data_IF_393412121196
#
_entry.id   IF_393412121196
#
_cell.length_a   1.000
_cell.length_b   1.000
_cell.length_c   1.000
_cell.angle_alpha   90.00
_cell.angle_beta   90.00
_cell.angle_gamma   90.00
#
_symmetry.space_group_name_H-M   'P 1'
#
loop_
_entity.id
_entity.type
_entity.pdbx_description
1 polymer ?
#
# COMPACT_ATOMS: atom_id res chain seq x y z
N UNK A 1 61.01 14.31 4.48
CA UNK A 1 61.45 15.30 4.78
C UNK A 1 59.77 16.07 4.68
N UNK A 2 59.36 16.47 5.95
CA UNK A 2 57.98 17.16 6.37
C UNK A 2 58.64 18.71 6.03
N UNK A 3 57.67 19.47 5.53
CA UNK A 3 57.07 20.92 5.55
C UNK A 3 55.65 21.03 5.54
N UNK A 4 55.18 21.36 6.75
CA UNK A 4 53.96 22.15 7.26
C UNK A 4 53.40 23.23 6.40
N UNK A 5 52.64 23.66 6.63
CA UNK A 5 51.87 25.17 6.61
C UNK A 5 50.06 25.33 7.66
N UNK A 6 50.44 26.12 7.79
CA UNK A 6 49.92 26.62 9.22
C UNK A 6 48.82 27.38 8.64
N UNK A 7 47.70 27.59 9.60
CA UNK A 7 46.73 28.10 9.25
C UNK A 7 46.57 29.83 9.22
N UNK A 8 45.31 30.26 8.55
CA UNK A 8 44.92 31.81 8.80
C UNK A 8 43.55 31.92 8.94
N UNK A 9 43.66 32.12 10.44
CA UNK A 9 41.78 32.98 10.51
C UNK A 9 41.06 34.11 9.61
N UNK A 10 40.55 33.79 8.44
CA UNK A 10 39.29 34.84 8.50
C UNK A 10 38.53 35.19 8.97
N UNK A 11 38.02 36.45 9.55
CA UNK A 11 37.11 36.90 10.38
C UNK A 11 35.83 36.79 9.65
N UNK A 12 34.81 36.31 9.89
CA UNK A 12 33.22 36.34 9.26
C UNK A 12 32.56 37.45 9.68
N UNK A 13 32.04 38.65 9.17
CA UNK A 13 31.12 39.87 9.99
C UNK A 13 30.21 39.95 10.78
N UNK A 14 29.96 40.05 11.74
CA UNK A 14 28.44 39.75 12.51
C UNK A 14 27.53 39.85 12.34
N UNK A 15 26.77 39.14 11.58
CA UNK A 15 25.17 39.53 11.09
C UNK A 15 24.13 39.28 12.09
N UNK A 16 23.88 40.89 12.30
CA UNK A 16 23.04 41.18 13.25
C UNK A 16 21.97 40.19 13.57
N UNK A 17 21.55 39.67 14.67
CA UNK A 17 20.07 38.76 15.22
C UNK A 17 18.64 39.70 14.81
N UNK A 18 18.44 39.31 13.02
CA UNK A 18 17.18 39.37 13.03
C UNK A 18 16.05 38.53 13.66
N UNK A 19 15.16 38.73 14.93
CA UNK A 19 14.40 38.42 15.46
C UNK A 19 13.39 37.52 14.86
N UNK A 20 13.72 36.32 13.83
CA UNK A 20 12.91 35.41 13.58
C UNK A 20 12.04 34.72 14.46
N UNK A 21 10.59 35.43 15.38
CA UNK A 21 9.93 34.79 16.11
C UNK A 21 9.79 33.35 15.30
N UNK A 22 10.80 31.92 16.16
CA UNK A 22 9.97 30.47 15.85
C UNK A 22 8.56 30.43 16.62
N UNK A 23 7.73 30.78 15.40
CA UNK A 23 6.50 29.99 15.92
C UNK A 23 6.51 28.55 16.25
N UNK A 24 6.89 27.98 17.33
CA UNK A 24 6.78 26.97 17.86
C UNK A 24 5.32 25.82 17.44
N UNK A 25 5.85 24.54 16.72
CA UNK A 25 4.24 24.13 16.52
C UNK A 25 4.12 23.19 17.75
N UNK A 26 3.04 23.85 18.40
CA UNK A 26 2.72 23.94 19.71
C UNK A 26 2.34 23.16 20.13
N UNK A 27 2.53 21.67 20.62
CA UNK A 27 2.41 20.95 21.31
C UNK A 27 0.72 21.07 22.52
N UNK A 28 0.12 20.87 21.90
CA UNK A 28 -1.25 20.88 22.53
C UNK A 28 -2.22 19.87 21.87
N UNK A 29 -2.50 18.95 22.52
CA UNK A 29 -4.02 18.05 21.41
C UNK A 29 -4.93 19.39 21.79
N UNK A 30 -5.04 19.68 20.80
CA UNK A 30 -6.26 20.59 20.28
C UNK A 30 -6.99 20.12 19.54
N UNK A 31 -8.43 19.94 20.05
CA UNK A 31 -9.59 19.41 19.62
C UNK A 31 -9.39 19.72 17.89
N UNK A 32 -9.70 18.39 16.87
CA UNK A 32 -9.07 18.75 15.78
C UNK A 32 -9.71 20.16 14.75
N UNK A 33 -10.91 20.33 15.27
CA UNK A 33 -12.14 21.45 14.45
C UNK A 33 -11.34 22.90 15.15
N UNK A 34 -10.55 23.23 15.96
CA UNK A 34 -10.36 24.28 16.81
C UNK A 34 -9.86 25.22 15.56
N UNK A 35 -10.39 26.67 15.08
CA UNK A 35 -10.33 27.58 13.88
C UNK A 35 -10.79 27.41 13.02
N UNK A 36 -12.04 26.47 12.88
CA UNK A 36 -12.92 26.03 11.36
C UNK A 36 -13.99 25.54 12.09
N UNK A 37 -14.76 25.87 12.53
CA UNK A 37 -15.44 25.07 13.46
C UNK A 37 -17.22 25.51 12.75
N UNK A 38 -16.85 27.15 12.09
CA UNK A 38 -17.74 27.14 11.80
C UNK A 38 -18.13 26.78 9.97
N UNK A 39 -17.04 26.48 9.37
CA UNK A 39 -17.31 25.82 8.14
C UNK A 39 -18.21 24.07 8.34
N UNK A 40 -17.98 23.47 9.26
CA UNK A 40 -18.54 22.37 9.70
C UNK A 40 -20.40 22.71 9.75
N UNK A 41 -20.89 23.71 9.80
CA UNK A 41 -21.94 24.81 9.65
C UNK A 41 -23.44 23.63 8.79
N UNK A 42 -24.12 22.57 9.40
CA UNK A 42 -24.82 21.84 8.36
C UNK A 42 -24.18 20.16 8.78
N UNK A 43 -23.26 20.27 8.57
CA UNK A 43 -22.52 18.89 8.88
C UNK A 43 -23.30 17.89 9.37
N UNK A 44 -24.11 16.79 9.10
CA UNK A 44 -25.02 15.81 9.61
C UNK A 44 -23.60 14.49 10.43
N UNK A 45 -25.01 13.76 11.07
CA UNK A 45 -23.98 12.70 12.37
C UNK A 45 -23.73 11.82 11.10
N UNK A 46 -23.19 10.28 11.16
CA UNK A 46 -23.03 9.23 9.76
C UNK A 46 -24.33 8.72 9.94
N UNK A 47 -25.43 8.61 11.53
CA UNK A 47 -26.17 7.56 11.21
C UNK A 47 -27.72 8.41 11.84
N UNK A 48 -27.68 9.89 11.04
CA UNK A 48 -28.18 11.14 10.82
C UNK A 48 -29.47 10.39 9.89
N UNK A 49 -30.19 9.70 9.97
CA UNK A 49 -31.22 9.40 8.64
C UNK A 49 -31.73 10.74 7.94
N UNK A 50 -31.37 10.95 7.11
CA UNK A 50 -32.02 12.09 6.67
C UNK A 50 -32.93 11.82 4.98
N UNK A 51 -33.92 12.44 4.41
CA UNK A 51 -34.43 11.88 2.82
C UNK A 51 -33.43 12.57 1.78
N UNK A 52 -33.42 11.57 1.33
CA UNK A 52 -32.55 11.39 0.23
C UNK A 52 -33.23 11.70 -1.62
N UNK A 53 -33.11 12.72 -2.60
CA UNK A 53 -33.45 13.13 -3.57
C UNK A 53 -32.81 11.67 -4.49
N UNK A 54 -33.63 10.81 -4.40
CA UNK A 54 -33.81 9.46 -5.46
C UNK A 54 -33.76 9.97 -6.75
N UNK A 55 -33.00 9.62 -7.80
CA UNK A 55 -32.80 9.70 -8.91
C UNK A 55 -32.77 8.04 -9.95
N UNK A 56 -34.27 7.92 -10.45
CA UNK A 56 -33.44 6.82 -11.15
C UNK A 56 -34.15 6.31 -12.72
N UNK A 57 -34.81 7.88 -12.90
CA UNK A 57 -35.45 7.84 -14.27
C UNK A 57 -34.96 9.21 -14.91
N UNK A 58 -35.46 9.44 -16.03
CA UNK A 58 -34.97 10.87 -16.77
C UNK A 58 -35.44 12.24 -16.51
N UNK A 59 -36.45 11.95 -15.49
CA UNK A 59 -37.19 13.59 -15.03
C UNK A 59 -37.22 13.81 -13.72
N UNK A 60 -36.27 13.03 -13.09
CA UNK A 60 -36.02 13.03 -11.43
C UNK A 60 -34.21 13.32 -11.99
N UNK A 61 -33.25 13.41 -13.15
CA UNK A 61 -32.49 13.48 -13.43
C UNK A 61 -32.39 14.74 -14.24
N UNK A 62 -33.45 14.98 -14.96
CA UNK A 62 -33.45 16.22 -15.17
C UNK A 62 -33.58 17.26 -14.31
N UNK A 63 -34.30 17.12 -13.46
CA UNK A 63 -34.72 17.94 -12.13
C UNK A 63 -33.63 18.24 -11.08
N UNK A 64 -32.59 17.22 -11.21
CA UNK A 64 -30.96 17.75 -10.20
C UNK A 64 -30.47 18.04 -11.09
N UNK A 65 -30.49 18.16 -12.46
CA UNK A 65 -29.47 18.84 -13.31
C UNK A 65 -29.68 20.36 -13.69
N UNK A 66 -31.22 20.44 -13.61
CA UNK A 66 -31.55 21.98 -13.76
C UNK A 66 -30.86 22.78 -12.30
N UNK A 67 -31.04 22.27 -11.42
CA UNK A 67 -30.70 22.48 -10.05
C UNK A 67 -29.06 22.93 -10.34
N UNK A 68 -28.59 21.51 -10.62
CA UNK A 68 -26.66 21.85 -10.35
C UNK A 68 -26.36 22.75 -11.46
N UNK A 69 -26.99 23.17 -12.31
CA UNK A 69 -26.96 24.38 -13.59
C UNK A 69 -27.24 25.99 -12.91
N UNK A 70 -28.16 25.94 -12.10
CA UNK A 70 -28.93 27.35 -11.78
C UNK A 70 -27.14 27.35 -10.58
N UNK A 71 -26.56 26.49 -9.62
CA UNK A 71 -25.75 27.02 -8.77
C UNK A 71 -24.13 27.58 -9.59
N UNK A 72 -24.41 27.54 -11.13
CA UNK A 72 -22.97 28.02 -11.55
C UNK A 72 -21.85 27.15 -11.76
N UNK A 73 -20.85 27.85 -12.35
CA UNK A 73 -20.03 26.82 -13.07
C UNK A 73 -18.47 26.83 -11.45
N UNK A 74 -18.72 27.64 -10.76
CA UNK A 74 -17.75 28.20 -9.36
C UNK A 74 -17.82 27.41 -8.50
N UNK A 75 -19.27 27.00 -8.51
CA UNK A 75 -19.76 25.94 -7.48
C UNK A 75 -18.83 24.40 -7.44
N UNK A 76 -19.12 24.25 -6.14
CA UNK A 76 -17.99 22.48 -5.55
C UNK A 76 -19.46 21.37 -5.46
N UNK A 77 -19.41 20.53 -6.48
CA UNK A 77 -19.86 19.53 -6.10
C UNK A 77 -19.13 18.41 -5.62
N UNK A 78 -20.11 17.70 -4.50
CA UNK A 78 -18.81 16.43 -3.90
C UNK A 78 -19.66 15.65 -4.88
N UNK A 79 -18.92 14.40 -5.09
CA UNK A 79 -19.43 13.36 -5.96
C UNK A 79 -18.78 12.00 -5.31
N UNK A 80 -19.06 11.30 -5.48
CA UNK A 80 -18.78 9.36 -4.95
C UNK A 80 -19.53 8.20 -5.69
N UNK A 81 -18.66 7.33 -5.87
CA UNK A 81 -19.40 6.26 -6.61
C UNK A 81 -19.43 5.52 -5.74
N UNK A 82 -20.17 4.23 -5.75
CA UNK A 82 -20.31 2.63 -5.33
C UNK A 82 -19.94 1.73 -6.58
N UNK A 83 -19.43 0.93 -6.06
CA UNK A 83 -18.45 -0.05 -7.15
C UNK A 83 -18.74 -1.45 -6.90
N UNK A 84 -19.74 -2.26 -7.58
CA UNK A 84 -19.31 -3.30 -7.89
C UNK A 84 -18.77 -4.41 -8.73
N UNK A 85 -18.33 -5.50 -8.30
CA UNK A 85 -17.78 -6.75 -9.27
C UNK A 85 -16.21 -6.26 -9.38
N UNK A 86 -15.35 -6.13 -8.31
CA UNK A 86 -13.97 -5.28 -7.96
C UNK A 86 -13.34 -6.04 -6.57
N UNK A 87 -12.49 -6.77 -6.80
CA UNK A 87 -11.83 -7.31 -5.30
C UNK A 87 -10.45 -6.09 -5.44
N UNK A 88 -10.75 -4.97 -5.02
CA UNK A 88 -9.14 -4.20 -4.71
C UNK A 88 -8.22 -4.76 -4.00
N UNK A 89 -7.98 -5.38 -3.48
CA UNK A 89 -7.43 -6.66 -3.40
C UNK A 89 -6.42 -7.21 -4.03
N UNK A 90 -6.81 -7.51 -5.58
CA UNK A 90 -6.36 -7.92 -6.58
C UNK A 90 -6.44 -7.27 -7.81
N UNK A 91 -7.08 -6.39 -7.86
CA UNK A 91 -6.96 -5.48 -9.28
C UNK A 91 -7.34 -3.97 -8.75
N UNK A 92 -6.84 -3.32 -9.84
CA UNK A 92 -7.04 -1.82 -9.89
C UNK A 92 -8.06 -1.59 -10.30
N UNK A 93 -8.83 0.00 -10.60
CA UNK A 93 -9.90 0.46 -10.95
C UNK A 93 -9.81 0.39 -12.28
N UNK A 94 -8.93 0.14 -13.06
CA UNK A 94 -8.78 0.45 -14.35
C UNK A 94 -9.76 -0.95 -15.27
N UNK A 95 -10.05 -1.19 -15.92
CA UNK A 95 -10.81 -1.88 -16.67
C UNK A 95 -12.02 -2.83 -15.39
N UNK A 96 -11.58 -2.41 -14.45
CA UNK A 96 -12.66 -3.70 -13.15
C UNK A 96 -13.33 -2.70 -12.57
N UNK A 97 -14.58 -2.98 -12.54
CA UNK A 97 -15.64 -2.86 -11.40
C UNK A 97 -17.17 -2.03 -12.14
N UNK A 98 -17.86 -1.99 -12.02
CA UNK A 98 -19.64 -1.35 -12.46
C UNK A 98 -20.20 -0.49 -11.16
N UNK A 99 -19.91 0.56 -11.62
CA UNK A 99 -20.56 1.69 -11.11
C UNK A 99 -22.55 1.22 -10.90
N UNK A 100 -22.37 0.98 -9.47
CA UNK A 100 -23.98 0.38 -9.04
C UNK A 100 -24.70 2.25 -8.51
N UNK A 101 -23.97 3.08 -7.80
CA UNK A 101 -24.79 4.40 -7.99
C UNK A 101 -23.50 5.31 -7.87
N UNK A 102 -24.35 6.69 -7.67
CA UNK A 102 -23.37 7.90 -7.95
C UNK A 102 -24.10 8.77 -6.50
N UNK A 103 -23.59 9.26 -5.63
CA UNK A 103 -24.09 10.37 -4.91
C UNK A 103 -23.16 12.02 -4.92
N UNK A 104 -24.50 12.52 -4.62
CA UNK A 104 -23.89 14.26 -4.94
C UNK A 104 -24.23 14.91 -4.11
N UNK A 105 -23.05 16.27 -3.70
CA UNK A 105 -23.85 16.73 -2.32
C UNK A 105 -23.02 18.42 -2.66
N UNK A 106 -23.91 19.52 -2.99
CA UNK A 106 -23.84 20.53 -3.03
C UNK A 106 -23.72 21.69 -2.28
N UNK A 107 -23.46 21.41 -0.51
CA UNK A 107 -23.85 22.14 0.58
C UNK A 107 -25.54 21.56 1.35
N UNK A 108 -25.59 22.22 2.14
CA UNK A 108 -26.22 22.32 3.16
C UNK A 108 -27.73 22.93 2.57
N UNK A 109 -27.36 23.69 2.07
CA UNK A 109 -28.31 25.19 1.31
C UNK A 109 -28.76 24.80 0.14
N UNK A 110 -28.86 23.45 -0.25
CA UNK A 110 -29.52 23.65 -1.56
C UNK A 110 -30.22 22.24 -1.67
N UNK A 111 -31.12 22.85 -2.21
CA UNK A 111 -32.57 21.58 -2.25
C UNK A 111 -32.48 21.05 -3.15
N UNK A 112 -32.67 19.70 -3.23
CA UNK A 112 -33.01 19.14 -4.79
C UNK A 112 -34.08 18.51 -5.44
N UNK A 113 -35.41 18.59 -3.98
CA UNK A 113 -36.38 18.32 -3.71
C UNK A 113 -36.91 17.52 -2.25
N UNK A 114 -35.89 16.60 -1.63
CA UNK A 114 -36.20 16.20 -0.78
C UNK A 114 -34.41 16.53 0.49
N UNK A 115 -34.48 17.69 0.04
CA UNK A 115 -32.81 18.56 0.51
C UNK A 115 -31.94 18.75 -0.24
N UNK A 116 -30.92 18.53 0.44
CA UNK A 116 -29.34 18.45 0.09
C UNK A 116 -28.64 16.95 -0.59
N UNK A 117 -29.32 16.27 -0.60
CA UNK A 117 -28.94 15.08 -0.97
C UNK A 117 -29.03 13.95 -2.02
N UNK A 118 -28.39 14.21 -3.06
CA UNK A 118 -28.50 13.29 -4.43
C UNK A 118 -28.09 11.83 -4.60
N UNK A 119 -28.99 10.61 -4.90
CA UNK A 119 -28.56 9.01 -4.85
C UNK A 119 -29.27 8.61 -6.50
N UNK A 120 -27.95 8.53 -7.08
CA UNK A 120 -28.46 8.08 -8.31
C UNK A 120 -28.45 6.66 -8.58
N UNK A 121 -29.15 5.86 -8.42
CA UNK A 121 -29.56 4.69 -8.65
C UNK A 121 -28.95 4.15 -9.97
N UNK A 122 -27.99 3.11 -10.16
CA UNK A 122 -27.45 2.69 -11.60
C UNK A 122 -27.65 1.44 -11.17
N UNK A 123 -28.55 0.86 -10.73
CA UNK A 123 -28.39 -1.03 -10.16
C UNK A 123 -29.75 -1.65 -10.76
N UNK A 124 -30.07 -3.10 -11.48
CA UNK A 124 -31.13 -3.26 -11.76
C UNK A 124 -31.83 -2.50 -12.72
N UNK A 125 -33.31 -2.25 -12.19
CA UNK A 125 -33.99 -1.60 -13.41
C UNK A 125 -33.78 -0.08 -13.41
N UNK A 126 -33.13 0.68 -13.04
CA UNK A 126 -32.32 1.87 -12.74
C UNK A 126 -30.78 1.72 -13.88
N UNK A 127 -30.51 0.52 -14.28
CA UNK A 127 -29.42 0.39 -15.10
C UNK A 127 -29.36 1.30 -16.36
N UNK A 128 -28.28 2.26 -16.58
CA UNK A 128 -28.37 3.33 -17.42
C UNK A 128 -28.75 4.97 -17.06
N UNK A 129 -28.85 5.00 -15.76
CA UNK A 129 -29.57 6.38 -15.18
C UNK A 129 -28.76 7.16 -15.39
N UNK A 130 -27.06 6.76 -14.92
CA UNK A 130 -26.18 7.78 -15.02
C UNK A 130 -25.59 8.53 -15.92
N UNK A 131 -26.28 8.03 -17.41
CA UNK A 131 -26.05 8.28 -18.80
C UNK A 131 -26.96 9.49 -18.91
N UNK A 132 -27.63 10.04 -17.88
CA UNK A 132 -28.76 11.55 -17.86
C UNK A 132 -27.52 12.39 -17.08
N UNK A 133 -26.41 11.96 -16.44
CA UNK A 133 -25.42 12.73 -16.30
C UNK A 133 -23.96 12.89 -16.61
N UNK A 134 -24.18 12.45 -17.74
CA UNK A 134 -22.86 11.88 -18.87
C UNK A 134 -22.31 14.11 -19.47
N UNK A 135 -23.20 14.80 -19.05
CA UNK A 135 -23.45 16.51 -19.42
C UNK A 135 -22.53 16.85 -18.36
N UNK A 136 -23.33 16.68 -17.27
CA UNK A 136 -22.49 17.18 -16.10
C UNK A 136 -21.07 16.33 -15.63
N UNK A 137 -20.52 15.14 -15.75
CA UNK A 137 -19.40 14.58 -15.16
C UNK A 137 -18.22 14.83 -16.47
N UNK A 138 -18.57 15.11 -17.69
CA UNK A 138 -17.65 14.95 -18.71
C UNK A 138 -16.89 16.69 -18.54
N UNK A 139 -18.24 17.44 -18.23
CA UNK A 139 -18.12 19.07 -18.25
C UNK A 139 -16.76 19.53 -17.48
N UNK A 140 -15.79 20.29 -18.02
CA UNK A 140 -14.68 21.20 -17.74
C UNK A 140 -15.23 22.05 -16.68
N UNK A 141 -16.23 22.96 -17.03
CA UNK A 141 -17.11 24.21 -15.84
C UNK A 141 -17.77 23.05 -15.00
N UNK A 142 -18.07 22.78 -14.56
CA UNK A 142 -19.00 21.97 -13.48
C UNK A 142 -17.61 21.45 -12.64
N UNK A 143 -17.56 21.99 -10.88
CA UNK A 143 -16.55 21.65 -10.74
C UNK A 143 -16.64 20.17 -9.53
N UNK A 144 -16.18 19.22 -9.80
CA UNK A 144 -16.48 18.12 -8.95
C UNK A 144 -15.01 17.73 -7.82
N UNK A 145 -16.02 17.69 -6.68
CA UNK A 145 -14.84 17.18 -5.66
C UNK A 145 -14.81 15.88 -5.45
N UNK A 146 -13.91 15.37 -4.93
CA UNK A 146 -13.61 13.87 -4.45
C UNK A 146 -12.85 13.43 -3.72
N UNK A 147 -13.05 12.02 -2.96
CA UNK A 147 -11.98 11.77 -2.11
C UNK A 147 -11.37 10.40 -2.88
N UNK A 148 -10.13 10.76 -3.20
CA UNK A 148 -9.48 9.53 -3.88
C UNK A 148 -10.41 9.53 -5.30
N UNK A 149 -9.88 10.95 -5.85
CA UNK A 149 -10.59 11.16 -7.36
C UNK A 149 -10.19 9.61 -8.34
N UNK A 150 -8.99 9.39 -8.16
CA UNK A 150 -8.61 8.31 -9.33
C UNK A 150 -9.59 7.08 -9.63
N UNK A 151 -9.96 6.75 -8.67
CA UNK A 151 -10.72 5.39 -8.40
C UNK A 151 -12.10 5.43 -9.24
N UNK A 152 -13.02 6.84 -9.15
CA UNK A 152 -13.99 7.37 -9.25
C UNK A 152 -13.86 7.15 -10.52
N UNK A 153 -12.94 8.19 -11.33
CA UNK A 153 -12.70 8.44 -12.26
C UNK A 153 -12.06 7.31 -13.70
N UNK A 154 -11.88 6.21 -12.93
CA UNK A 154 -11.41 5.27 -13.81
C UNK A 154 -12.48 4.18 -13.84
N UNK A 155 -13.32 3.67 -12.98
CA UNK A 155 -14.40 3.33 -12.41
C UNK A 155 -16.05 4.14 -13.48
N UNK A 156 -16.27 5.43 -13.77
CA UNK A 156 -16.66 5.83 -14.61
C UNK A 156 -16.38 5.65 -15.81
N UNK A 157 -15.19 5.52 -16.34
CA UNK A 157 -14.65 5.33 -17.78
C UNK A 157 -14.84 4.02 -18.16
N UNK A 158 -14.96 3.13 -17.23
CA UNK A 158 -14.73 1.53 -17.59
C UNK A 158 -15.60 1.25 -18.72
N UNK A 159 -15.86 -0.02 -19.58
CA UNK A 159 -16.68 -0.46 -20.60
C UNK A 159 -17.64 -0.57 -20.30
N UNK A 160 -18.81 -0.56 -19.17
CA UNK A 160 -20.07 -0.31 -18.47
C UNK A 160 -20.51 1.07 -18.76
N UNK A 161 -19.60 2.47 -18.52
CA UNK A 161 -20.43 4.01 -18.83
C UNK A 161 -19.24 4.29 -19.60
N UNK A 162 -18.21 3.90 -19.73
CA UNK A 162 -17.50 4.96 -20.96
C UNK A 162 -18.15 7.10 -20.52
N UNK A 163 -18.02 7.01 -18.84
CA UNK A 163 -18.10 8.28 -18.85
C UNK A 163 -16.41 9.18 -18.59
N UNK A 164 -16.42 9.73 -19.56
CA UNK A 164 -15.10 10.53 -19.30
C UNK A 164 -14.90 11.98 -18.29
N UNK A 165 -14.81 11.38 -16.96
CA UNK A 165 -14.48 13.08 -15.61
C UNK A 165 -13.65 13.43 -16.12
N UNK A 166 -14.25 14.70 -16.06
CA UNK A 166 -13.49 16.31 -15.90
C UNK A 166 -13.97 17.13 -15.01
N UNK A 167 -13.43 17.94 -15.06
CA UNK A 167 -13.18 18.99 -14.19
C UNK A 167 -13.30 19.33 -13.24
N UNK A 168 -11.93 18.36 -12.58
CA UNK A 168 -11.74 18.20 -11.26
C UNK A 168 -11.84 19.55 -10.29
N UNK A 169 -12.27 19.94 -9.59
CA UNK A 169 -12.03 20.67 -8.90
C UNK A 169 -11.52 20.71 -6.94
N UNK A 170 -11.54 19.14 -6.99
CA UNK A 170 -10.50 18.81 -6.15
C UNK A 170 -10.58 18.04 -5.52
N UNK A 171 -9.22 16.71 -4.79
CA UNK A 171 -9.41 15.65 -4.04
C UNK A 171 -8.99 15.84 -3.05
N UNK A 172 -9.74 15.89 -2.22
CA UNK A 172 -9.55 16.13 -0.63
C UNK A 172 -8.48 15.03 0.27
N UNK A 173 -8.23 13.83 -0.64
CA UNK A 173 -6.80 12.97 -0.24
C UNK A 173 -5.45 13.75 -0.42
N UNK A 174 -5.76 14.39 -1.83
CA UNK A 174 -4.34 15.10 -2.08
C UNK A 174 -4.39 16.50 -1.56
N UNK A 175 -5.49 17.24 -1.24
CA UNK A 175 -5.71 18.81 -0.31
C UNK A 175 -4.60 17.77 1.24
N UNK A 176 -4.87 17.07 1.70
CA UNK A 176 -4.87 16.27 3.00
C UNK A 176 -3.31 15.95 3.10
N UNK A 177 -2.97 15.29 2.13
CA UNK A 177 -1.18 14.83 1.99
C UNK A 177 -0.50 16.13 1.57
N UNK A 178 -0.98 17.11 0.76
CA UNK A 178 -0.51 18.59 0.66
C UNK A 178 -0.09 19.50 2.21
N UNK A 179 -0.96 19.31 2.94
CA UNK A 179 -1.30 19.79 4.10
C UNK A 179 -0.62 19.47 4.83
N UNK A 180 -0.56 18.19 4.94
CA UNK A 180 0.59 17.43 6.13
C UNK A 180 0.36 16.32 5.80
N UNK A 181 1.86 15.84 4.91
CA UNK A 181 2.33 14.57 4.76
C UNK A 181 3.29 13.54 5.84
N UNK A 182 3.26 14.06 6.80
CA UNK A 182 3.25 13.38 8.35
C UNK A 182 2.40 12.45 8.34
N UNK A 183 1.20 12.80 8.20
CA UNK A 183 -0.14 11.90 8.69
C UNK A 183 -0.42 10.44 8.57
N UNK A 184 0.75 9.84 7.46
CA UNK A 184 0.45 8.39 7.07
C UNK A 184 1.14 7.90 8.18
N UNK A 185 1.86 7.94 9.31
CA UNK A 185 2.36 7.93 10.56
C UNK A 185 0.87 8.01 11.86
N UNK A 186 0.65 8.81 11.19
CA UNK A 186 -0.71 9.20 13.01
C UNK A 186 -1.97 9.09 11.73
N UNK A 187 -2.96 8.45 11.45
CA UNK A 187 -4.40 8.77 11.19
C UNK A 187 -4.59 8.26 9.77
N UNK A 188 -3.72 8.69 8.74
CA UNK A 188 -3.63 7.82 7.37
C UNK A 188 -4.66 9.39 6.95
N UNK A 189 -5.04 9.08 5.94
CA UNK A 189 -5.85 10.04 4.90
C UNK A 189 -7.12 9.26 4.04
N UNK A 190 -7.38 8.18 5.11
CA UNK A 190 -8.75 7.95 4.45
C UNK A 190 -9.80 8.76 4.83
N UNK A 191 -10.95 8.81 4.08
CA UNK A 191 -12.27 10.12 4.43
C UNK A 191 -12.48 9.42 6.10
N UNK A 192 -12.77 8.27 6.31
CA UNK A 192 -12.93 7.74 7.84
C UNK A 192 -11.65 8.86 9.05
N UNK A 193 -10.54 8.65 8.52
CA UNK A 193 -9.87 9.76 9.26
C UNK A 193 -9.55 10.55 9.33
N UNK A 194 -9.84 11.68 8.21
CA UNK A 194 -9.72 12.51 7.83
C UNK A 194 -11.24 13.58 8.48
N UNK A 195 -12.38 12.68 8.33
CA UNK A 195 -13.51 13.37 9.20
C UNK A 195 -13.89 13.30 10.33
N UNK A 196 -12.83 12.25 11.02
CA UNK A 196 -12.52 11.88 12.79
C UNK A 196 -11.80 13.31 13.08
N UNK A 197 -10.90 13.21 12.63
CA UNK A 197 -9.78 14.14 13.15
C UNK A 197 -10.11 15.89 13.02
N UNK A 198 -10.47 16.13 11.62
CA UNK A 198 -10.56 17.44 10.93
C UNK A 198 -12.02 17.69 11.31
N UNK A 199 -13.23 16.69 11.25
CA UNK A 199 -14.50 17.52 11.29
C UNK A 199 -15.19 16.82 12.26
N UNK A 200 -14.35 16.52 13.50
CA UNK A 200 -15.06 15.63 14.64
C UNK A 200 -16.64 14.66 14.48
N UNK A 201 -16.60 14.33 13.46
CA UNK A 201 -17.50 13.75 12.56
C UNK A 201 -16.61 12.16 12.02
N UNK A 202 -16.60 10.93 12.49
CA UNK A 202 -16.28 9.89 11.91
C UNK A 202 -17.17 9.31 10.81
N UNK A 203 -16.43 8.92 9.69
CA UNK A 203 -17.49 8.18 8.72
C UNK A 203 -17.31 7.24 9.04
N UNK A 204 -17.96 6.76 9.58
CA UNK A 204 -18.68 4.72 9.76
C UNK A 204 -17.60 3.61 8.53
N UNK A 205 -16.78 2.65 9.05
CA UNK A 205 -16.37 2.40 7.88
C UNK A 205 -17.17 0.90 7.31
N UNK A 206 -18.09 0.59 6.24
CA UNK A 206 -18.92 -0.22 5.50
C UNK A 206 -19.02 -1.87 6.70
N UNK A 207 -17.91 -2.13 6.85
CA UNK A 207 -17.84 -3.39 8.09
C UNK A 207 -18.42 -3.22 9.65
N UNK A 208 -18.68 -1.77 9.91
CA UNK A 208 -19.20 -1.97 10.98
C UNK A 208 -20.66 -1.49 11.26
N UNK A 209 -21.03 -1.14 9.41
CA UNK A 209 -22.51 -0.27 9.24
C UNK A 209 -23.52 -2.01 8.90
N UNK A 210 -22.84 -2.54 8.18
CA UNK A 210 -23.30 -3.62 7.25
C UNK A 210 -22.64 -5.24 7.80
N UNK A 211 -21.76 -5.05 8.21
CA UNK A 211 -21.07 -6.28 8.72
C UNK A 211 -22.01 -7.42 9.49
N UNK A 212 -21.95 -8.46 9.13
CA UNK A 212 -23.32 -9.77 9.18
C UNK A 212 -22.62 -10.82 9.80
N UNK A 213 -22.74 -11.28 11.60
CA UNK A 213 -21.70 -12.51 12.09
C UNK A 213 -21.69 -13.38 11.34
N UNK A 214 -20.48 -14.01 11.51
CA UNK A 214 -20.33 -15.46 10.86
C UNK A 214 -20.67 -16.28 11.68
N UNK A 215 -22.02 -17.33 11.86
CA UNK A 215 -22.59 -18.25 12.51
C UNK A 215 -21.59 -19.14 13.06
N UNK A 216 -20.65 -19.29 13.07
CA UNK A 216 -19.18 -20.41 12.98
C UNK A 216 -18.23 -19.91 13.73
N UNK A 217 -17.85 -19.33 15.05
CA UNK A 217 -17.17 -19.37 16.07
C UNK A 217 -16.98 -17.95 16.68
N UNK A 218 -16.87 -18.54 17.97
CA UNK A 218 -16.50 -18.01 19.42
C UNK A 218 -15.76 -16.38 19.45
N UNK A 219 -15.18 -15.99 17.92
CA UNK A 219 -14.71 -15.18 17.71
C UNK A 219 -15.62 -14.54 16.63
N UNK A 220 -16.43 -13.20 16.84
CA UNK A 220 -17.53 -13.18 15.86
C UNK A 220 -16.46 -12.27 14.59
N UNK A 221 -16.00 -12.65 13.65
CA UNK A 221 -15.86 -12.51 12.32
C UNK A 221 -16.55 -11.94 11.31
N UNK A 222 -16.89 -10.44 10.83
CA UNK A 222 -18.28 -10.23 10.68
C UNK A 222 -18.12 -10.28 8.99
N UNK A 223 -19.02 -10.66 8.25
CA UNK A 223 -18.51 -10.52 6.95
C UNK A 223 -19.00 -9.60 6.40
N UNK A 224 -18.45 -8.90 5.57
CA UNK A 224 -19.54 -7.81 4.50
C UNK A 224 -20.65 -8.27 3.41
N UNK A 225 -21.17 -8.07 3.42
CA UNK A 225 -22.37 -8.46 2.00
C UNK A 225 -21.82 -7.60 1.01
N UNK A 226 -22.40 -8.59 -0.10
CA UNK A 226 -21.46 -8.08 -1.38
C UNK A 226 -22.42 -6.28 -1.67
N UNK A 227 -21.67 -5.41 -2.50
CA UNK A 227 -22.58 -3.99 -2.66
C UNK A 227 -23.74 -4.03 -3.79
N UNK A 228 -23.46 -5.09 -4.09
CA UNK A 228 -24.94 -5.39 -4.93
C UNK A 228 -26.20 -5.53 -3.90
N UNK A 229 -25.70 -6.58 -3.32
CA UNK A 229 -26.76 -7.10 -1.97
C UNK A 229 -26.92 -5.82 -0.78
N UNK A 230 -26.46 -5.15 -0.78
CA UNK A 230 -26.18 -3.90 0.22
C UNK A 230 -27.32 -3.06 -0.36
N UNK A 231 -27.25 -2.86 -1.82
CA UNK A 231 -28.25 -1.88 -2.48
C UNK A 231 -29.74 -2.53 -2.60
N UNK A 232 -29.58 -3.76 -3.22
CA UNK A 232 -30.70 -4.58 -3.16
C UNK A 232 -31.84 -4.99 -2.40
N UNK A 233 -31.10 -5.08 -1.52
CA UNK A 233 -32.07 -5.98 0.03
C UNK A 233 -32.61 -5.03 0.94
N UNK A 234 -33.77 -4.94 1.01
CA UNK A 234 -34.70 -4.08 2.08
C UNK A 234 -33.72 -3.79 3.66
N UNK A 235 -33.25 -4.75 4.33
CA UNK A 235 -32.78 -4.61 5.57
C UNK A 235 -31.78 -3.66 5.15
N UNK A 236 -30.68 -3.30 4.05
CA UNK A 236 -29.84 -2.56 4.10
C UNK A 236 -30.08 -1.27 3.41
N UNK A 237 -30.75 -1.46 2.22
CA UNK A 237 -31.10 -0.40 1.20
C UNK A 237 -30.57 0.99 1.91
N UNK A 238 -31.71 1.34 2.51
CA UNK A 238 -31.99 3.25 3.12
C UNK A 238 -30.68 3.47 4.12
N UNK A 239 -29.94 2.06 4.94
CA UNK A 239 -28.69 2.78 5.40
C UNK A 239 -27.49 2.94 4.20
N UNK A 240 -27.72 1.93 3.21
CA UNK A 240 -26.57 2.08 1.81
C UNK A 240 -26.82 3.33 1.37
N UNK A 241 -28.04 3.79 0.92
CA UNK A 241 -28.22 5.37 0.24
C UNK A 241 -27.90 6.08 1.14
N UNK A 242 -28.15 6.09 2.81
CA UNK A 242 -27.85 6.92 3.17
C UNK A 242 -25.96 7.24 3.57
N UNK A 243 -25.54 5.91 3.89
CA UNK A 243 -24.02 5.56 3.63
C UNK A 243 -22.97 6.37 2.54
N UNK A 244 -23.97 6.11 1.15
CA UNK A 244 -23.09 6.56 -0.45
C UNK A 244 -23.20 7.83 -0.33
N UNK A 245 -24.79 8.62 0.34
CA UNK A 245 -24.93 9.62 0.52
C UNK A 245 -23.75 10.82 1.07
N UNK A 246 -23.40 9.92 2.49
CA UNK A 246 -22.68 10.91 3.93
C UNK A 246 -21.57 11.03 3.46
N UNK A 247 -21.28 9.86 2.32
CA UNK A 247 -19.47 9.78 1.81
C UNK A 247 -19.60 11.09 0.87
N UNK A 248 -20.23 11.19 -0.27
CA UNK A 248 -20.61 12.91 -0.73
C UNK A 248 -20.13 14.16 0.16
N UNK A 249 -21.40 14.16 1.28
CA UNK A 249 -21.38 15.11 2.56
C UNK A 249 -19.96 15.18 2.69
N UNK A 250 -19.54 14.14 3.27
CA UNK A 250 -18.20 14.62 4.23
C UNK A 250 -17.28 14.90 3.50
N UNK A 251 -16.89 14.56 1.82
CA UNK A 251 -15.95 15.00 0.93
C UNK A 251 -16.51 16.96 0.91
N UNK A 252 -17.47 16.99 1.10
CA UNK A 252 -17.71 19.02 0.52
C UNK A 252 -17.31 18.77 1.65
N UNK A 253 -17.66 18.60 3.16
CA UNK A 253 -17.41 19.67 4.26
C UNK A 253 -15.96 19.45 4.23
N UNK A 254 -15.36 18.15 4.28
CA UNK A 254 -13.54 18.39 4.58
C UNK A 254 -12.63 18.87 3.43
N UNK A 255 -13.39 19.15 1.95
CA UNK A 255 -13.09 20.44 0.93
C UNK A 255 -13.19 21.45 1.16
N UNK A 256 -13.94 22.21 1.93
CA UNK A 256 -14.09 23.40 2.43
C UNK A 256 -12.97 23.89 3.85
N UNK A 257 -12.65 22.67 4.74
CA UNK A 257 -11.99 22.29 5.69
C UNK A 257 -10.10 22.63 4.85
N UNK A 258 -10.27 21.49 4.32
CA UNK A 258 -8.78 21.59 3.94
C UNK A 258 -8.82 22.89 2.58
N UNK A 259 -9.05 23.48 2.05
CA UNK A 259 -9.06 24.52 1.35
C UNK A 259 -8.59 25.44 1.84
N UNK A 260 -9.61 26.11 3.65
CA UNK A 260 -9.31 26.94 4.50
C UNK A 260 -7.72 26.46 4.99
N UNK A 261 -7.18 25.32 5.41
CA UNK A 261 -6.00 25.24 5.73
C UNK A 261 -4.64 25.07 4.74
N UNK A 262 -5.39 25.01 3.52
CA UNK A 262 -4.56 25.14 2.71
C UNK A 262 -4.15 26.59 2.31
N UNK A 263 -5.37 27.43 2.19
CA UNK A 263 -5.11 29.17 2.20
C UNK A 263 -4.65 29.94 3.57
N UNK A 264 -4.14 29.00 4.40
CA UNK A 264 -3.94 29.61 5.65
C UNK A 264 -2.47 29.26 5.30
N UNK A 265 -2.02 28.42 4.94
CA UNK A 265 -0.63 28.05 4.82
C UNK A 265 0.34 28.87 3.56
N UNK A 266 0.90 29.67 3.63
CA UNK A 266 2.02 29.79 2.74
C UNK A 266 3.08 29.01 2.45
N UNK A 267 4.09 29.31 0.99
CA UNK A 267 4.62 28.52 0.40
C UNK A 267 6.06 29.80 0.24
N UNK A 268 7.35 29.68 0.03
CA UNK A 268 8.14 30.27 -0.42
C UNK A 268 8.62 29.81 -1.17
N UNK A 269 9.59 30.52 -2.34
CA UNK A 269 10.92 30.31 -3.40
C UNK A 269 11.83 31.59 -3.26
N UNK A 270 12.83 31.27 -2.93
CA UNK A 270 13.82 31.86 -2.91
C UNK A 270 13.87 32.93 -3.93
N UNK A 271 13.55 32.67 -5.47
CA UNK A 271 13.37 33.31 -6.19
C UNK A 271 12.22 34.27 -6.48
N UNK A 272 11.12 34.12 -5.69
CA UNK A 272 9.61 34.78 -6.14
C UNK A 272 9.37 35.16 -4.93
N UNK A 273 7.98 35.79 -4.99
CA UNK A 273 7.44 36.44 -3.61
C UNK A 273 6.82 35.39 -3.12
N UNK A 274 6.34 35.14 -2.13
CA UNK A 274 5.21 34.07 -0.70
C UNK A 274 4.20 33.77 -1.98
N UNK A 275 3.98 32.15 -2.13
CA UNK A 275 2.23 31.76 -2.60
C UNK A 275 1.53 31.84 -1.16
N UNK A 276 0.30 31.32 -1.74
CA UNK A 276 -0.71 30.23 -0.57
C UNK A 276 -0.70 28.92 -1.76
N UNK A 277 -0.53 28.12 -0.74
CA UNK A 277 -0.14 26.70 -1.09
C UNK A 277 -1.40 26.47 -1.62
N UNK A 278 -2.81 26.69 -1.51
CA UNK A 278 -3.97 26.29 -2.06
C UNK A 278 -4.05 27.14 -3.92
N UNK A 279 -3.19 28.10 -4.09
CA UNK A 279 -3.69 28.51 -5.56
C UNK A 279 -2.20 27.55 -5.97
N UNK A 280 -1.24 27.14 -4.91
CA UNK A 280 -0.13 26.15 -6.31
C UNK A 280 -1.31 24.61 -5.97
N UNK A 281 -2.06 24.52 -5.11
CA UNK A 281 -2.81 23.19 -5.35
C UNK A 281 -3.63 23.09 -7.14
N UNK A 282 -4.49 24.32 -7.02
CA UNK A 282 -5.09 24.43 -7.70
C UNK A 282 -4.53 24.61 -9.60
N UNK A 283 -3.31 25.29 -9.28
CA UNK A 283 -2.25 25.45 -10.54
C UNK A 283 -1.83 24.08 -10.94
N UNK A 284 -1.39 23.59 -10.15
CA UNK A 284 -0.52 22.40 -10.78
C UNK A 284 -1.22 21.16 -9.96
N UNK A 285 -1.53 20.74 -9.16
CA UNK A 285 -1.73 18.90 -8.49
C UNK A 285 -3.36 19.09 -9.18
N UNK A 286 -4.22 19.82 -9.64
CA UNK A 286 -5.51 19.50 -9.77
C UNK A 286 -5.07 18.86 -11.59
N UNK A 287 -4.45 19.79 -12.24
CA UNK A 287 -4.26 19.00 -13.60
C UNK A 287 -3.63 17.95 -13.42
N UNK A 288 -1.98 17.96 -12.83
CA UNK A 288 -1.35 16.60 -12.51
C UNK A 288 -2.22 15.43 -11.97
N UNK A 289 -3.20 15.62 -11.12
CA UNK A 289 -4.22 14.69 -11.05
C UNK A 289 -5.02 13.86 -12.38
N UNK A 290 -5.46 14.50 -12.90
CA UNK A 290 -6.10 14.54 -13.97
C UNK A 290 -5.27 13.76 -15.30
N UNK A 291 -4.00 14.09 -15.28
CA UNK A 291 -2.58 13.57 -16.08
C UNK A 291 -2.21 12.10 -15.41
N UNK A 292 -2.10 11.81 -14.32
CA UNK A 292 -1.79 11.26 -13.57
C UNK A 292 -2.75 9.65 -13.74
N UNK A 293 -3.98 10.20 -13.91
CA UNK A 293 -5.37 8.92 -14.08
C UNK A 293 -4.86 8.50 -15.79
N UNK A 294 -4.79 9.68 -16.69
CA UNK A 294 -4.44 9.26 -17.97
C UNK A 294 -3.20 8.66 -18.20
N UNK A 295 -2.46 8.35 -17.53
CA UNK A 295 -0.85 7.57 -17.34
C UNK A 295 -1.45 6.55 -17.15
N UNK A 296 -2.61 6.32 -15.48
CA UNK A 296 -2.93 4.94 -15.47
C UNK A 296 -3.49 4.51 -16.31
N UNK A 297 -4.17 5.23 -17.04
CA UNK A 297 -5.56 4.23 -18.01
C UNK A 297 -4.52 3.57 -19.08
N UNK A 298 -3.39 4.12 -19.45
CA UNK A 298 -2.31 4.18 -20.60
C UNK A 298 -1.79 2.78 -20.07
N UNK A 299 -1.54 2.25 -19.11
CA UNK A 299 -0.83 1.62 -18.67
C UNK A 299 0.62 1.85 -18.97
N UNK A 300 1.71 0.71 -18.78
CA UNK A 300 3.08 0.22 -19.40
C UNK A 300 2.95 -0.77 -19.76
N UNK A 301 3.42 -1.16 -21.17
CA UNK A 301 3.35 -2.57 -22.34
C UNK A 301 4.54 -2.91 -21.73
N UNK A 302 4.19 -4.64 -21.31
CA UNK A 302 4.90 -5.59 -20.61
C UNK A 302 5.44 -6.31 -21.68
N UNK A 303 6.20 -6.66 -22.70
CA UNK A 303 6.72 -8.29 -23.17
C UNK A 303 7.04 -9.39 -22.42
N UNK A 304 5.76 -10.03 -22.29
CA UNK A 304 5.07 -10.95 -21.58
C UNK A 304 5.97 -12.17 -22.33
N UNK A 305 6.49 -12.89 -23.84
CA UNK A 305 6.97 -13.56 -24.41
C UNK A 305 8.52 -13.35 -23.83
N UNK A 306 9.03 -12.27 -23.99
CA UNK A 306 10.46 -12.10 -23.44
C UNK A 306 10.52 -12.82 -22.00
N UNK A 307 9.64 -12.05 -20.97
CA UNK A 307 9.79 -12.63 -19.58
C UNK A 307 9.31 -13.63 -19.13
N UNK A 308 8.80 -14.14 -19.90
CA UNK A 308 8.66 -16.15 -19.89
C UNK A 308 10.03 -16.57 -20.33
N UNK A 309 10.61 -16.09 -21.25
CA UNK A 309 11.72 -16.30 -21.67
C UNK A 309 12.98 -16.28 -20.59
N UNK A 310 13.04 -15.06 -19.69
CA UNK A 310 14.12 -14.96 -18.47
C UNK A 310 13.47 -15.67 -17.48
N UNK A 311 11.97 -15.88 -17.45
CA UNK A 311 11.64 -16.74 -16.09
C UNK A 311 12.21 -18.22 -16.29
N UNK A 312 12.04 -18.64 -17.25
CA UNK A 312 12.85 -19.92 -17.75
C UNK A 312 13.92 -20.11 -17.21
N UNK A 313 14.88 -19.03 -18.00
CA UNK A 313 16.42 -18.98 -17.40
C UNK A 313 16.68 -18.85 -16.02
N UNK A 314 16.10 -18.20 -15.51
CA UNK A 314 16.39 -18.14 -14.17
C UNK A 314 16.32 -19.29 -13.44
N UNK A 315 15.04 -19.93 -13.78
CA UNK A 315 14.81 -21.30 -12.82
C UNK A 315 15.59 -22.15 -12.85
N UNK A 316 16.03 -22.43 -14.57
CA UNK A 316 17.45 -23.08 -14.40
C UNK A 316 18.37 -23.18 -14.25
N UNK A 317 18.94 -21.44 -14.18
CA UNK A 317 20.58 -21.13 -12.97
C UNK A 317 20.06 -21.57 -11.71
N UNK A 318 18.78 -21.30 -11.13
CA UNK A 318 18.95 -21.47 -9.90
C UNK A 318 19.20 -22.55 -9.39
N UNK A 319 18.32 -23.49 -10.43
CA UNK A 319 18.51 -25.29 -10.32
C UNK A 319 19.70 -25.35 -9.90
N UNK A 320 20.58 -25.08 -11.31
CA UNK A 320 21.88 -25.50 -11.16
C UNK A 320 22.45 -24.95 -10.03
N UNK A 321 22.56 -24.10 -9.63
CA UNK A 321 23.13 -23.02 -8.35
C UNK A 321 23.03 -23.89 -7.05
N UNK A 322 21.64 -24.62 -6.91
CA UNK A 322 21.23 -25.28 -6.28
C UNK A 322 21.66 -26.45 -6.24
N UNK A 323 21.93 -26.89 -7.33
CA UNK A 323 22.09 -28.23 -6.92
C UNK A 323 23.67 -28.14 -6.48
N UNK A 324 24.47 -27.32 -7.29
CA UNK A 324 26.13 -27.18 -6.59
C UNK A 324 26.53 -27.09 -5.29
N UNK A 325 25.20 -25.98 -4.87
CA UNK A 325 25.61 -25.69 -3.36
C UNK A 325 24.88 -27.69 -2.62
N UNK A 326 24.09 -27.81 -3.28
CA UNK A 326 24.02 -29.55 -2.52
C UNK A 326 25.35 -30.23 -2.09
N UNK A 327 25.47 -30.19 -3.79
CA UNK A 327 27.06 -31.13 -3.09
C UNK A 327 27.78 -30.49 -2.40
N UNK A 328 28.32 -29.02 -1.90
CA UNK A 328 29.09 -28.84 -1.18
C UNK A 328 28.27 -28.99 -0.24
N UNK A 329 26.97 -28.92 0.31
CA UNK A 329 26.87 -29.42 1.52
C UNK A 329 26.67 -31.07 1.87
N UNK A 330 26.98 -31.91 0.93
CA UNK A 330 26.65 -33.45 1.18
C UNK A 330 28.11 -33.76 2.19
N UNK A 331 29.29 -32.65 2.01
CA UNK A 331 30.51 -32.97 2.38
C UNK A 331 30.34 -33.11 4.01
N UNK A 332 29.30 -32.38 4.88
CA UNK A 332 29.04 -32.19 6.06
C UNK A 332 27.87 -32.69 6.96
N UNK A 333 26.43 -33.06 5.63
CA UNK A 333 25.52 -33.37 5.78
C UNK A 333 25.19 -34.63 5.15
N UNK A 334 25.07 -35.96 5.49
CA UNK A 334 24.72 -37.11 4.71
C UNK A 334 23.08 -36.93 3.82
N UNK A 335 22.54 -36.48 4.42
CA UNK A 335 21.03 -36.14 3.67
C UNK A 335 21.07 -34.49 2.73
N UNK A 336 21.91 -34.14 2.48
CA UNK A 336 21.91 -32.75 2.05
C UNK A 336 21.23 -32.92 0.99
N UNK A 337 20.68 -33.24 0.15
CA UNK A 337 19.42 -33.51 -0.75
C UNK A 337 18.34 -33.16 -0.19
N UNK A 338 17.51 -33.50 0.70
CA UNK A 338 16.56 -33.12 1.97
C UNK A 338 16.59 -31.66 2.34
N UNK A 339 17.85 -31.18 2.54
CA UNK A 339 18.21 -29.87 3.31
C UNK A 339 17.28 -29.25 2.63
N UNK A 340 16.42 -28.11 3.64
CA UNK A 340 15.58 -26.70 2.42
C UNK A 340 16.85 -25.47 2.63
N UNK A 341 17.69 -25.24 1.47
CA UNK A 341 18.46 -24.04 1.40
C UNK A 341 17.63 -22.75 1.63
N UNK A 342 16.53 -22.56 1.63
CA UNK A 342 15.82 -21.37 1.22
C UNK A 342 15.15 -20.94 2.94
N UNK A 343 15.14 -22.03 3.50
CA UNK A 343 14.99 -22.14 5.18
C UNK A 343 16.19 -21.43 6.11
N UNK A 344 15.60 -20.12 6.71
CA UNK A 344 17.07 -19.11 7.36
C UNK A 344 17.57 -20.11 8.90
N UNK A 345 16.61 -21.02 9.49
CA UNK A 345 17.08 -21.76 10.31
C UNK A 345 17.96 -23.05 9.85
N UNK A 346 17.64 -23.97 9.12
CA UNK A 346 18.70 -24.63 8.55
C UNK A 346 19.59 -24.15 8.18
N UNK A 347 19.78 -22.55 7.34
CA UNK A 347 21.08 -21.90 6.98
C UNK A 347 21.83 -21.86 8.50
N UNK A 348 21.00 -21.14 9.28
CA UNK A 348 21.37 -20.97 10.45
C UNK A 348 22.11 -21.88 11.15
N UNK A 349 21.56 -23.17 10.82
CA UNK A 349 22.23 -24.32 11.61
C UNK A 349 23.27 -24.63 11.19
N UNK A 350 23.46 -24.91 10.02
CA UNK A 350 24.36 -25.57 8.73
C UNK A 350 26.02 -24.35 9.44
N UNK A 351 25.41 -23.06 8.73
CA UNK A 351 26.40 -22.13 8.70
C UNK A 351 27.41 -21.97 10.31
N UNK A 352 26.41 -21.47 11.12
CA UNK A 352 27.06 -20.81 12.32
C UNK A 352 26.98 -21.89 13.59
N UNK A 353 26.54 -23.04 13.88
CA UNK A 353 26.57 -24.29 14.74
C UNK A 353 27.48 -24.87 14.86
N UNK A 354 28.06 -24.76 16.00
CA UNK A 354 27.54 -24.72 17.59
C UNK A 354 27.67 -22.91 17.41
N UNK A 355 26.36 -22.52 18.54
CA UNK A 355 26.64 -21.03 19.00
C UNK A 355 25.58 -20.73 20.16
N UNK A 356 26.42 -19.29 21.01
CA UNK A 356 25.10 -19.10 22.58
C UNK A 356 24.89 -17.90 22.06
N UNK A 357 23.57 -17.29 22.28
CA UNK A 357 23.88 -16.27 22.87
C UNK A 357 23.00 -15.64 24.05
N UNK A 358 23.97 -15.79 25.50
CA UNK A 358 23.04 -15.74 26.29
C UNK A 358 22.32 -14.31 26.66
N UNK A 359 22.31 -13.15 25.89
CA UNK A 359 21.43 -12.48 26.35
C UNK A 359 20.23 -12.04 25.72
N UNK A 360 20.29 -13.10 24.56
CA UNK A 360 18.81 -13.24 24.18
C UNK A 360 18.06 -14.74 24.25
N UNK A 361 18.66 -15.32 25.25
CA UNK A 361 18.92 -17.06 24.85
C UNK A 361 18.51 -17.71 23.94
N UNK A 362 19.47 -17.81 22.89
CA UNK A 362 19.64 -18.69 21.60
C UNK A 362 20.49 -19.39 21.83
N UNK A 363 20.41 -20.53 21.03
CA UNK A 363 21.15 -21.85 21.26
C UNK A 363 21.35 -22.76 19.87
N UNK A 364 22.26 -22.57 19.28
CA UNK A 364 22.14 -23.62 17.82
C UNK A 364 23.21 -24.85 18.69
N UNK A 365 22.63 -25.84 19.21
CA UNK A 365 23.59 -26.83 19.48
C UNK A 365 24.38 -27.63 18.21
N UNK A 366 25.59 -28.15 18.34
CA UNK A 366 26.49 -28.84 17.25
C UNK A 366 25.93 -29.41 16.34
N UNK A 367 24.42 -30.43 16.59
CA UNK A 367 23.47 -30.89 15.71
C UNK A 367 22.42 -30.60 15.56
N UNK A 368 21.26 -30.58 14.94
CA UNK A 368 19.78 -30.43 15.27
C UNK A 368 19.01 -30.94 14.50
N UNK A 369 18.21 -31.63 14.75
CA UNK A 369 16.95 -32.60 13.94
C UNK A 369 15.82 -31.27 13.29
N UNK A 370 15.75 -31.45 12.25
CA UNK A 370 14.31 -30.69 11.36
C UNK A 370 13.94 -31.83 10.84
N UNK A 371 12.34 -31.62 10.59
CA UNK A 371 11.46 -31.86 9.96
C UNK A 371 11.30 -31.83 8.54
N UNK A 372 11.37 -32.57 7.87
CA UNK A 372 11.85 -32.32 6.14
C UNK A 372 10.27 -33.40 5.63
N UNK A 373 9.86 -33.01 4.18
CA UNK A 373 8.80 -34.21 3.67
C UNK A 373 9.30 -35.46 3.24
N UNK A 374 8.98 -36.35 3.49
CA UNK A 374 9.26 -37.64 3.05
C UNK A 374 8.55 -37.95 1.91
N UNK A 375 9.35 -36.86 0.87
CA UNK A 375 9.24 -37.66 -0.56
C UNK A 375 9.44 -38.56 -0.75
N UNK A 376 10.21 -39.70 -0.70
CA UNK A 376 10.67 -40.71 -1.05
C UNK A 376 9.64 -42.22 -0.19
N UNK A 377 9.08 -41.75 0.35
CA UNK A 377 8.04 -42.17 0.99
C UNK A 377 8.53 -43.56 1.94
N UNK A 378 9.74 -43.34 2.75
CA UNK A 378 10.15 -44.52 3.68
C UNK A 378 9.73 -44.59 5.06
N UNK A 379 9.47 -45.75 5.21
CA UNK A 379 9.05 -45.96 6.64
C UNK A 379 10.15 -46.60 7.54
N UNK A 380 10.32 -45.17 8.26
CA UNK A 380 11.56 -44.95 9.73
C UNK A 380 11.43 -46.45 10.41
N UNK A 381 10.43 -46.57 10.77
CA UNK A 381 10.04 -47.98 11.77
C UNK A 381 9.00 -49.12 11.02
N UNK A 382 9.59 -50.18 10.37
CA UNK A 382 8.84 -51.11 9.66
C UNK A 382 7.65 -52.12 10.96
N UNK A 383 8.61 -52.18 11.81
CA UNK A 383 7.77 -53.08 13.03
C UNK A 383 6.61 -52.34 13.50
N UNK A 384 6.80 -51.03 13.40
CA UNK A 384 5.68 -50.29 14.02
C UNK A 384 4.53 -49.45 13.36
N UNK A 385 5.12 -49.24 11.97
CA UNK A 385 3.76 -48.55 11.05
C UNK A 385 4.38 -49.15 9.69
N UNK A 386 2.94 -49.53 9.10
CA UNK A 386 2.60 -50.11 7.98
C UNK A 386 2.81 -48.97 6.78
N UNK A 387 2.41 -47.36 6.98
CA UNK A 387 2.66 -46.16 6.39
C UNK A 387 4.01 -45.83 6.44
N UNK A 388 4.39 -44.66 5.47
CA UNK A 388 5.63 -43.56 5.86
C UNK A 388 4.74 -42.63 6.62
N UNK A 389 5.06 -42.25 6.97
CA UNK A 389 4.81 -40.46 7.22
C UNK A 389 4.70 -39.33 6.51
N UNK A 390 4.25 -38.36 6.48
CA UNK A 390 4.59 -37.21 5.62
C UNK A 390 5.64 -36.62 5.79
N UNK A 391 6.42 -36.75 7.07
CA UNK A 391 8.11 -36.02 7.52
C UNK A 391 8.79 -36.87 8.03
N UNK A 392 9.84 -36.45 7.83
CA UNK A 392 11.10 -37.34 8.47
C UNK A 392 12.09 -36.82 9.05
N UNK A 393 12.96 -36.59 9.97
CA UNK A 393 14.05 -36.16 10.48
C UNK A 393 15.46 -35.99 9.64
N UNK A 394 15.71 -35.03 9.34
CA UNK A 394 17.52 -35.03 8.96
C UNK A 394 18.15 -34.10 10.35
N UNK A 395 19.42 -35.18 10.43
CA UNK A 395 20.23 -34.56 10.98
C UNK A 395 21.60 -33.34 10.55
N UNK A 396 21.59 -31.88 11.05
CA UNK A 396 22.47 -31.17 9.99
C UNK A 396 23.46 -30.53 11.45
N UNK A 397 24.63 -31.25 10.98
CA UNK A 397 25.73 -30.44 12.06
C UNK A 397 26.10 -29.23 11.66
N UNK A 398 26.41 -28.69 12.19
CA UNK A 398 26.97 -26.95 11.79
C UNK A 398 28.39 -27.09 12.04
N UNK A 399 29.12 -26.02 11.23
CA UNK A 399 30.35 -25.33 10.89
C UNK A 399 31.18 -25.19 11.36
N UNK A 400 30.50 -23.81 12.64
CA UNK A 400 30.87 -23.12 13.15
C UNK A 400 31.73 -22.02 13.16
N UNK A 401 31.30 -21.52 11.72
CA UNK A 401 31.87 -20.43 10.70
C UNK A 401 31.53 -18.85 11.71
N UNK A 402 31.78 -17.79 12.10
CA UNK A 402 31.53 -16.86 13.25
C UNK A 402 30.99 -15.67 12.29
N UNK A 403 29.82 -15.60 12.82
CA UNK A 403 28.43 -14.82 12.72
C UNK A 403 29.53 -13.34 12.37
N UNK A 404 28.63 -12.79 11.00
CA UNK A 404 29.30 -11.34 10.65
C UNK A 404 28.12 -10.33 10.87
N UNK A 405 27.01 -10.97 11.30
CA UNK A 405 25.76 -9.88 11.82
C UNK A 405 24.72 -10.77 12.44
N UNK A 406 23.73 -10.25 12.80
CA UNK A 406 22.37 -10.80 13.79
C UNK A 406 21.26 -10.16 13.14
N UNK A 407 20.27 -11.12 13.59
CA UNK A 407 18.86 -10.25 13.41
C UNK A 407 18.36 -9.49 14.45
N UNK A 408 17.36 -8.97 14.46
CA UNK A 408 16.53 -8.11 15.10
C UNK A 408 16.54 -8.62 16.47
N UNK A 409 15.84 -10.48 16.46
CA UNK A 409 16.03 -11.04 17.52
C UNK A 409 17.04 -12.08 17.83
N UNK A 410 18.25 -11.65 17.64
CA UNK A 410 19.89 -12.02 18.34
C UNK A 410 20.27 -13.40 17.53
N UNK A 411 19.61 -13.75 16.60
CA UNK A 411 19.81 -15.03 15.82
C UNK A 411 20.92 -14.80 14.63
N UNK A 412 22.03 -15.63 14.34
CA UNK A 412 23.30 -15.01 13.11
C UNK A 412 22.51 -15.04 11.91
N UNK A 413 22.76 -14.20 11.46
CA UNK A 413 22.10 -13.27 9.92
C UNK A 413 22.48 -14.16 8.61
N UNK A 414 21.73 -15.47 8.44
CA UNK A 414 22.08 -15.98 7.12
C UNK A 414 21.40 -14.91 6.01
N UNK A 415 20.92 -13.94 5.59
CA UNK A 415 20.65 -13.23 5.16
C UNK A 415 21.85 -12.97 3.64
N UNK A 416 21.09 -12.39 2.27
CA UNK A 416 22.24 -12.59 1.21
C UNK A 416 23.16 -11.59 1.57
N UNK A 417 23.41 -10.25 2.33
CA UNK A 417 23.51 -9.45 2.68
C UNK A 417 25.01 -10.46 3.59
N UNK A 418 24.48 -10.77 4.79
CA UNK A 418 26.01 -11.60 5.14
C UNK A 418 26.46 -12.61 4.82
N UNK A 419 25.55 -13.53 3.70
CA UNK A 419 26.48 -14.36 3.25
C UNK A 419 27.34 -14.38 2.32
N UNK A 420 27.29 -12.52 1.72
CA UNK A 420 28.10 -11.78 0.98
C UNK A 420 29.33 -11.78 1.68
N UNK A 421 29.43 -11.05 2.50
CA UNK A 421 30.27 -10.53 3.52
C UNK A 421 30.73 -11.61 3.43
N UNK A 422 30.36 -12.78 3.92
CA UNK A 422 31.25 -14.16 4.34
C UNK A 422 31.93 -14.86 3.54
N UNK A 423 31.19 -14.66 1.73
CA UNK A 423 31.69 -15.28 0.69
C UNK A 423 32.65 -14.28 0.06
N UNK A 424 32.65 -13.14 -0.03
CA UNK A 424 33.55 -12.08 -0.45
C UNK A 424 34.07 -12.11 -1.76
N UNK A 425 34.51 -12.05 -2.92
CA UNK A 425 34.55 -11.97 -4.13
C UNK A 425 35.27 -13.41 -4.87
N UNK A 426 34.50 -14.19 -4.67
CA UNK A 426 35.66 -16.11 -4.76
C UNK A 426 35.61 -15.77 -6.49
N UNK A 427 34.75 -15.28 -7.27
CA UNK A 427 35.15 -15.32 -8.80
C UNK A 427 35.56 -14.61 -9.33
N UNK A 428 36.33 -13.40 -8.20
CA UNK A 428 37.19 -11.99 -8.79
C UNK A 428 38.61 -12.95 -9.65
N UNK A 429 39.30 -12.00 -10.12
CA UNK A 429 40.68 -12.55 -10.74
C UNK A 429 41.84 -11.41 -10.34
N UNK A 430 42.77 -11.98 -9.18
CA UNK A 430 42.54 -13.57 -8.22
C UNK A 430 41.39 -13.08 -7.39
N UNK A 431 41.33 -14.59 -7.17
CA UNK A 431 39.95 -14.82 -6.17
C UNK A 431 40.15 -13.50 -4.86
N UNK A 432 38.68 -13.43 -4.45
CA UNK A 432 39.08 -12.61 -2.72
C UNK A 432 38.21 -13.19 -2.21
N UNK A 433 38.36 -13.69 -1.56
CA UNK A 433 37.81 -14.69 -0.34
C UNK A 433 37.36 -14.18 1.08
N UNK A 434 36.19 -14.09 1.21
CA UNK A 434 35.76 -13.32 2.43
C UNK A 434 36.03 -13.99 3.83
N UNK A 435 35.14 -13.63 5.06
CA UNK A 435 35.77 -14.33 6.55
C UNK A 435 35.59 -15.86 6.45
N UNK A 436 34.57 -16.39 5.47
CA UNK A 436 34.34 -17.74 5.56
C UNK A 436 35.61 -18.90 5.11
N UNK A 437 36.30 -18.17 4.06
CA UNK A 437 37.67 -18.47 4.20
C UNK A 437 38.87 -19.15 5.18
N UNK A 438 38.96 -18.23 6.07
CA UNK A 438 39.57 -18.10 7.36
C UNK A 438 39.47 -19.30 8.71
N UNK A 439 38.13 -19.62 7.93
CA UNK A 439 37.62 -20.47 8.74
C UNK A 439 38.23 -22.31 8.67
N UNK A 440 38.46 -22.20 7.90
CA UNK A 440 38.88 -23.60 7.47
C UNK A 440 40.55 -23.41 7.50
N UNK A 441 41.53 -24.57 8.03
CA UNK A 441 42.27 -25.20 7.84
C UNK A 441 42.92 -25.13 6.81
N UNK A 442 41.71 -26.03 5.72
CA UNK A 442 42.44 -26.22 4.18
C UNK A 442 42.24 -25.22 3.67
N UNK A 443 42.63 -24.84 2.70
CA UNK A 443 42.52 -23.80 2.00
C UNK A 443 41.87 -24.31 0.63
N UNK A 444 41.22 -25.14 0.51
CA UNK A 444 40.43 -25.57 -0.85
C UNK A 444 39.12 -25.45 -0.58
N UNK A 445 38.68 -26.48 1.00
CA UNK A 445 37.72 -26.16 1.65
C UNK A 445 37.16 -24.57 2.24
N UNK A 446 38.01 -23.88 2.87
CA UNK A 446 37.81 -22.31 2.58
C UNK A 446 37.41 -21.87 1.27
N UNK A 447 37.91 -21.88 0.29
CA UNK A 447 37.36 -21.34 -1.30
C UNK A 447 36.18 -21.83 -1.42
N UNK A 448 35.80 -23.36 -1.40
CA UNK A 448 35.01 -24.36 -1.65
C UNK A 448 33.61 -23.69 -0.83
N UNK A 449 34.05 -23.54 0.41
CA UNK A 449 32.96 -22.63 0.79
C UNK A 449 32.71 -21.27 0.57
N UNK A 450 33.43 -20.42 0.62
CA UNK A 450 33.16 -18.81 0.08
C UNK A 450 32.65 -19.42 -1.21
N UNK A 451 32.69 -19.87 -2.51
CA UNK A 451 32.04 -19.73 -3.70
C UNK A 451 30.31 -20.67 -3.09
N UNK A 452 30.13 -21.44 -2.61
CA UNK A 452 28.58 -21.93 -1.94
C UNK A 452 28.15 -21.09 -1.38
N UNK A 453 28.73 -20.05 -0.48
CA UNK A 453 28.34 -19.03 0.11
C UNK A 453 27.31 -17.85 -1.17
N UNK A 454 28.53 -17.84 -1.76
CA UNK A 454 27.99 -17.11 -2.92
C UNK A 454 26.92 -17.45 -4.21
N UNK A 455 27.03 -18.93 -4.17
CA UNK A 455 25.49 -19.34 -4.66
C UNK A 455 24.44 -19.23 -3.91
N UNK A 456 24.89 -19.68 -3.21
CA UNK A 456 23.22 -19.32 -2.16
C UNK A 456 22.82 -17.97 -1.91
N UNK A 457 23.81 -16.83 -2.18
CA UNK A 457 23.23 -15.18 -1.75
C UNK A 457 22.80 -14.73 -3.46
N UNK A 458 23.66 -15.74 -4.36
CA UNK A 458 22.82 -15.30 -5.95
C UNK A 458 21.42 -15.87 -6.03
N UNK A 459 21.34 -17.33 -5.81
CA UNK A 459 19.86 -17.61 -5.44
C UNK A 459 18.67 -16.99 -4.95
N UNK A 460 19.44 -15.95 -3.73
CA UNK A 460 18.32 -15.69 -3.02
C UNK A 460 18.17 -13.97 -4.02
N UNK A 461 19.06 -13.69 -4.43
CA UNK A 461 18.96 -12.24 -5.33
C UNK A 461 17.74 -13.18 -6.66
N UNK A 462 17.95 -14.48 -6.97
CA UNK A 462 17.27 -14.80 -8.55
C UNK A 462 15.86 -14.86 -7.71
N UNK A 463 15.38 -15.73 -6.58
CA UNK A 463 14.15 -15.64 -5.98
C UNK A 463 13.51 -13.97 -5.32
N UNK A 464 13.93 -13.41 -5.61
CA UNK A 464 13.44 -12.09 -5.19
C UNK A 464 13.36 -11.48 -6.86
N UNK A 465 14.22 -11.54 -7.81
CA UNK A 465 13.55 -11.28 -9.05
C UNK A 465 12.20 -12.00 -9.58
N UNK A 466 12.31 -13.24 -9.62
CA UNK A 466 11.64 -13.99 -10.00
C UNK A 466 10.30 -13.42 -9.32
N UNK A 467 9.90 -12.99 -7.46
CA UNK A 467 8.66 -13.03 -7.01
C UNK A 467 8.34 -11.88 -7.18
N UNK A 468 8.81 -10.73 -7.25
CA UNK A 468 9.01 -9.37 -7.12
C UNK A 468 8.75 -8.93 -8.34
N UNK A 469 9.33 -9.20 -9.65
CA UNK A 469 9.18 -8.49 -10.82
C UNK A 469 8.76 -9.17 -11.74
N UNK A 470 9.25 -10.36 -12.06
CA UNK A 470 8.76 -11.72 -13.25
C UNK A 470 7.38 -11.99 -12.79
N UNK A 471 7.00 -12.58 -12.10
CA UNK A 471 5.91 -13.34 -11.49
C UNK A 471 4.85 -11.97 -11.39
N UNK A 472 4.89 -11.04 -10.75
CA UNK A 472 3.99 -9.66 -10.77
C UNK A 472 3.50 -9.49 -12.48
N UNK A 473 4.64 -9.17 -13.00
CA UNK A 473 4.03 -8.36 -14.22
C UNK A 473 3.72 -9.50 -15.60
N UNK A 474 3.24 -10.82 -15.27
CA UNK A 474 2.71 -11.72 -15.47
C UNK A 474 1.19 -12.39 -15.46
#
# INVERSE_FOLDING_TARGET
MWRTFSAGQRRLPRVSSCECTRRAFSDAPASGVLGHEHLLQGLTEADDMRPVTMVQDKQSAKRVLDILESLGPGHMHACDTEVANIDVKKVGPVGNGNVTCLSIYSGPDVDFGNGPYVWVDNLDSSDGTLEYFRGFLESKTHKKVWHNYSFDRHVLFNPSTRINVQGLGGDTMHMARLWNTARFQKGGYSLEALSADLMERRKKPMKELFGVPKLKKVWSERLLPLVEELQRFPEFRERWIRYSAYDAECTWFLHKVLQHKLQDTTWHLETSADGVVYDFYVEYLVPFGECLTDLERKGMHVDLPYLAKVERQALDDRAALEEQVRQWVSRYVPEAHRMNLASASQKQQLLFAPFSNPHKNIELPVERLFDVDNIEQVVENPEKQSKPKKKRSIAIRGLGIPPVQFTASGNPAATADALKELAGNPLATPPQYGRAFDHFEDPEEGAAACQALKKMYDMSSMDTMINNFILPLQ
#
